data_IF_492500086183
#
_entry.id   IF_492500086183
#
_cell.length_a   1.000
_cell.length_b   1.000
_cell.length_c   1.000
_cell.angle_alpha   90.00
_cell.angle_beta   90.00
_cell.angle_gamma   90.00
#
_symmetry.space_group_name_H-M   'P 1'
#
loop_
_entity.id
_entity.type
_entity.pdbx_description
1 polymer ?
#
# COMPACT_ATOMS: atom_id res chain seq x y z
N UNK A 1 46.88 109.55 35.85
CA UNK A 1 46.27 108.59 34.59
C UNK A 1 44.87 109.42 33.90
N UNK A 2 45.79 109.91 32.58
CA UNK A 2 44.53 110.21 31.82
C UNK A 2 44.47 108.38 30.75
N UNK A 3 42.98 108.35 30.22
CA UNK A 3 42.73 107.27 29.46
C UNK A 3 41.65 107.81 28.42
N UNK A 4 41.31 107.40 27.56
CA UNK A 4 40.32 107.78 26.52
C UNK A 4 39.09 108.48 27.18
N UNK A 5 38.26 107.47 28.03
CA UNK A 5 37.30 107.57 29.09
C UNK A 5 37.26 109.20 29.97
N UNK A 6 38.21 109.17 30.32
CA UNK A 6 38.51 110.23 31.97
C UNK A 6 39.76 110.61 32.32
N UNK A 7 40.22 111.85 32.35
CA UNK A 7 41.68 112.36 32.29
C UNK A 7 41.49 113.36 34.16
N UNK A 8 41.91 112.61 34.87
CA UNK A 8 42.60 113.83 36.14
C UNK A 8 43.41 115.08 36.03
N UNK A 9 41.90 116.08 36.55
CA UNK A 9 42.23 117.45 35.58
C UNK A 9 43.06 117.87 36.78
N UNK A 10 42.72 117.77 38.52
CA UNK A 10 42.89 118.17 39.69
C UNK A 10 43.22 117.35 40.51
N UNK A 11 44.48 116.70 41.35
CA UNK A 11 44.59 115.79 41.80
C UNK A 11 45.07 116.37 43.35
N UNK A 12 44.46 115.92 44.17
CA UNK A 12 43.87 116.05 45.65
C UNK A 12 44.62 115.38 46.23
N UNK A 13 45.85 116.13 46.89
CA UNK A 13 46.70 115.95 48.05
C UNK A 13 46.16 115.57 49.75
N UNK A 14 45.78 114.50 50.19
CA UNK A 14 45.30 114.45 51.46
C UNK A 14 45.89 115.38 52.58
N UNK A 15 44.89 115.75 53.47
CA UNK A 15 44.86 116.30 54.19
C UNK A 15 45.46 118.01 53.83
N UNK A 16 45.23 118.28 52.76
CA UNK A 16 45.39 119.89 52.43
C UNK A 16 44.01 120.32 51.81
N UNK A 17 43.54 121.88 52.40
CA UNK A 17 42.72 122.29 51.97
C UNK A 17 42.25 122.65 50.36
N UNK A 18 41.25 122.06 49.76
CA UNK A 18 40.75 122.39 48.09
C UNK A 18 39.51 123.29 48.32
N UNK A 19 39.84 123.80 47.09
CA UNK A 19 38.54 124.84 47.16
C UNK A 19 36.95 123.84 46.70
N UNK A 20 36.10 124.74 46.85
CA UNK A 20 34.75 123.42 46.43
C UNK A 20 34.60 123.38 45.13
N UNK A 21 35.29 124.51 43.86
CA UNK A 21 35.59 124.45 42.91
C UNK A 21 35.76 123.56 41.81
N UNK A 22 37.08 122.90 42.67
CA UNK A 22 37.88 122.16 42.00
C UNK A 22 37.33 120.70 41.83
N UNK A 23 36.81 120.10 43.17
CA UNK A 23 36.12 119.66 43.91
C UNK A 23 34.80 119.09 42.80
N UNK A 24 33.71 120.36 42.46
CA UNK A 24 32.88 119.99 41.32
C UNK A 24 33.39 119.55 39.92
N UNK A 25 34.01 120.51 39.81
CA UNK A 25 35.13 120.48 38.13
C UNK A 25 35.14 118.84 38.04
N UNK A 26 36.08 118.46 39.10
CA UNK A 26 36.59 116.76 39.17
C UNK A 26 35.07 115.69 38.70
N UNK A 27 34.25 116.00 39.92
CA UNK A 27 33.37 115.70 39.64
C UNK A 27 32.67 115.45 38.63
N UNK A 28 31.96 116.78 38.07
CA UNK A 28 31.42 116.89 36.85
C UNK A 28 32.75 115.84 35.36
N UNK A 29 33.63 116.35 35.84
CA UNK A 29 34.60 115.04 34.59
C UNK A 29 33.83 113.73 34.56
N UNK A 30 33.92 113.50 36.15
CA UNK A 30 33.79 111.77 36.43
C UNK A 30 32.45 111.66 35.88
N UNK A 31 31.22 112.44 35.51
CA UNK A 31 29.95 112.00 35.07
C UNK A 31 30.17 111.92 33.98
N UNK A 32 30.83 113.07 33.25
CA UNK A 32 30.78 113.11 31.98
C UNK A 32 31.27 111.57 31.25
N UNK A 33 32.32 110.81 32.04
CA UNK A 33 33.14 110.00 31.70
C UNK A 33 32.37 108.79 31.79
N UNK A 34 31.24 108.56 33.01
CA UNK A 34 30.35 107.81 33.06
C UNK A 34 29.23 107.38 31.43
N UNK A 35 29.04 108.59 31.41
CA UNK A 35 27.88 108.62 29.75
C UNK A 35 28.31 108.16 28.89
N UNK A 36 30.05 107.72 28.81
CA UNK A 36 31.20 107.37 27.47
C UNK A 36 30.59 105.54 27.81
N UNK A 37 30.17 105.57 29.01
CA UNK A 37 30.51 103.60 28.95
C UNK A 37 29.10 103.53 28.17
N UNK A 38 29.23 102.13 27.36
CA UNK A 38 27.98 101.61 26.62
C UNK A 38 27.16 101.11 27.54
N UNK A 39 26.14 101.30 27.18
CA UNK A 39 24.30 100.97 27.88
C UNK A 39 24.26 99.90 28.06
N UNK A 40 23.94 99.03 28.99
CA UNK A 40 23.60 97.60 29.06
C UNK A 40 22.74 97.18 28.12
N UNK A 41 22.02 97.76 27.24
CA UNK A 41 21.08 97.49 25.97
C UNK A 41 22.38 96.83 24.75
N UNK A 42 23.71 97.71 25.24
CA UNK A 42 24.56 97.60 23.81
C UNK A 42 25.50 96.24 24.42
N UNK A 43 25.65 96.33 25.59
CA UNK A 43 26.59 95.17 26.00
C UNK A 43 25.64 93.69 26.11
N UNK A 44 24.15 93.70 25.93
CA UNK A 44 23.01 92.11 26.18
C UNK A 44 22.58 91.51 24.91
N UNK A 45 23.13 92.62 23.55
CA UNK A 45 22.75 92.21 22.05
C UNK A 45 23.65 91.47 21.64
N UNK A 46 23.43 89.98 21.56
CA UNK A 46 23.64 89.21 20.61
C UNK A 46 22.68 89.42 19.45
N UNK A 47 23.02 90.56 18.84
CA UNK A 47 22.44 90.45 17.56
C UNK A 47 20.50 90.29 16.92
N UNK A 48 19.67 91.58 17.35
CA UNK A 48 18.74 91.82 16.74
C UNK A 48 18.56 91.99 15.66
N UNK A 49 19.64 92.88 14.85
CA UNK A 49 19.75 92.72 13.52
C UNK A 49 20.09 91.58 12.31
N UNK A 50 18.58 90.76 11.82
CA UNK A 50 18.59 90.16 10.48
C UNK A 50 18.68 90.74 9.47
N UNK A 51 19.00 89.97 8.36
CA UNK A 51 18.41 90.55 6.46
C UNK A 51 17.99 89.24 6.38
N UNK A 52 17.38 89.54 5.27
CA UNK A 52 16.79 88.15 4.34
C UNK A 52 17.37 88.29 3.20
N UNK A 53 18.09 86.97 3.01
CA UNK A 53 18.68 86.95 1.70
C UNK A 53 17.37 87.20 0.21
N UNK A 54 18.58 88.25 -0.45
CA UNK A 54 18.29 88.46 -1.85
C UNK A 54 18.65 87.89 -2.63
N UNK A 55 18.63 88.02 -3.89
CA UNK A 55 19.48 86.77 -5.31
C UNK A 55 19.01 85.60 -5.29
N UNK A 56 19.82 84.68 -5.24
CA UNK A 56 19.42 83.00 -5.84
C UNK A 56 20.15 82.19 -4.85
N UNK A 57 19.96 80.28 -4.95
CA UNK A 57 20.07 79.49 -3.97
C UNK A 57 21.32 79.88 -3.54
N UNK A 58 22.38 79.88 -4.80
CA UNK A 58 24.12 80.16 -4.87
C UNK A 58 24.84 80.99 -4.64
N UNK A 59 23.88 82.01 -5.06
CA UNK A 59 24.36 83.59 -5.06
C UNK A 59 23.44 84.22 -4.20
N UNK A 60 23.58 84.70 -2.72
CA UNK A 60 23.01 85.70 -1.78
C UNK A 60 23.47 86.53 -1.58
N UNK A 61 22.51 87.69 -1.86
CA UNK A 61 22.71 89.12 -1.48
C UNK A 61 22.32 89.26 -0.56
N UNK A 62 22.60 90.56 0.16
CA UNK A 62 22.38 91.29 1.31
C UNK A 62 22.60 92.31 1.91
N UNK A 63 21.82 94.00 2.12
CA UNK A 63 22.22 94.78 2.25
C UNK A 63 22.55 95.15 4.16
N UNK A 64 23.71 95.20 4.52
CA UNK A 64 23.85 94.91 5.71
C UNK A 64 23.44 95.79 6.77
N UNK A 65 22.65 95.22 7.40
CA UNK A 65 21.22 96.00 8.51
C UNK A 65 21.76 96.71 9.65
N UNK A 66 22.97 97.30 9.79
CA UNK A 66 23.11 98.07 10.89
C UNK A 66 24.10 99.19 10.04
N UNK A 67 25.33 99.06 9.19
CA UNK A 67 26.19 99.33 8.81
C UNK A 67 26.81 99.19 7.31
N UNK A 68 26.37 100.49 6.52
CA UNK A 68 26.65 99.97 4.97
C UNK A 68 28.48 99.76 5.32
N UNK A 69 28.63 98.23 4.58
CA UNK A 69 29.85 98.01 4.02
C UNK A 69 30.34 98.67 2.81
N UNK A 70 31.71 99.71 2.66
CA UNK A 70 32.45 100.09 1.42
C UNK A 70 33.52 99.38 0.94
N UNK A 71 33.75 98.70 2.00
CA UNK A 71 35.21 97.44 1.85
C UNK A 71 34.95 96.24 3.07
N UNK A 72 35.47 95.04 2.69
CA UNK A 72 35.88 93.89 3.10
C UNK A 72 37.02 94.37 4.06
N UNK A 73 37.98 95.26 3.74
CA UNK A 73 39.36 95.58 5.06
C UNK A 73 38.56 95.96 6.47
N UNK A 74 39.12 95.76 7.49
CA UNK A 74 38.74 95.60 8.74
C UNK A 74 37.75 95.32 8.69
N UNK A 75 36.32 93.85 8.50
CA UNK A 75 36.19 92.86 9.30
C UNK A 75 35.88 91.67 9.34
N UNK A 76 37.27 91.26 9.61
CA UNK A 76 37.64 90.01 10.14
C UNK A 76 36.73 89.73 11.74
N UNK A 77 36.10 88.22 11.52
CA UNK A 77 35.24 88.44 12.61
C UNK A 77 34.11 89.10 12.94
N UNK A 78 33.68 89.46 11.82
CA UNK A 78 32.20 90.44 11.84
C UNK A 78 30.82 88.77 11.36
N UNK A 79 29.81 89.40 11.99
CA UNK A 79 28.54 87.90 12.07
C UNK A 79 27.71 88.73 11.74
N UNK A 80 27.27 88.28 10.46
CA UNK A 80 25.65 88.85 9.69
C UNK A 80 25.18 87.57 10.17
N UNK A 81 23.65 88.11 10.81
CA UNK A 81 22.85 86.93 10.72
C UNK A 81 21.40 87.12 9.44
N UNK A 82 21.27 86.10 8.72
CA UNK A 82 20.92 86.09 7.49
C UNK A 82 19.97 85.09 7.50
N UNK A 83 18.60 85.27 7.25
CA UNK A 83 17.47 84.25 6.90
C UNK A 83 17.55 84.35 5.45
N UNK A 84 17.59 82.46 4.94
CA UNK A 84 17.37 82.25 3.54
C UNK A 84 16.35 82.29 3.23
N UNK A 85 16.20 82.65 2.12
CA UNK A 85 14.90 82.76 1.46
C UNK A 85 15.24 81.73 0.47
N UNK A 86 15.75 80.97 -0.36
CA UNK A 86 15.78 79.71 -0.95
C UNK A 86 16.96 78.89 -0.86
N UNK A 87 16.67 77.56 -0.86
CA UNK A 87 17.33 76.61 -0.95
C UNK A 87 18.42 76.02 -1.32
N UNK A 88 19.89 76.25 -0.77
CA UNK A 88 21.15 76.29 -1.72
C UNK A 88 20.80 74.67 -2.18
N UNK A 89 21.71 74.45 -3.33
CA UNK A 89 22.07 73.51 -4.26
C UNK A 89 23.53 73.06 -4.86
N UNK A 90 24.04 74.32 -4.09
CA UNK A 90 25.21 73.55 -4.43
C UNK A 90 26.55 74.49 -3.53
N UNK A 91 27.68 74.78 -3.75
CA UNK A 91 28.39 75.91 -3.25
C UNK A 91 27.60 77.57 -3.51
N UNK A 92 27.57 78.22 -2.05
CA UNK A 92 27.25 79.56 -2.17
C UNK A 92 28.16 80.52 -2.18
N UNK A 93 27.57 81.84 -2.56
CA UNK A 93 28.50 82.52 -2.57
C UNK A 93 27.56 84.14 -1.64
N UNK A 94 28.42 85.03 -0.74
CA UNK A 94 27.79 86.28 -0.53
C UNK A 94 28.28 87.72 -0.93
N UNK A 95 28.02 88.54 -1.91
CA UNK A 95 28.01 89.54 -1.75
C UNK A 95 27.24 90.69 -0.20
N UNK A 96 28.30 91.58 0.18
CA UNK A 96 27.57 92.45 1.20
C UNK A 96 27.30 93.37 0.64
N UNK A 97 26.47 95.04 0.98
CA UNK A 97 26.40 96.04 0.18
C UNK A 97 26.97 96.22 -1.00
N UNK A 98 26.72 95.55 -1.79
CA UNK A 98 26.80 95.46 -3.24
C UNK A 98 28.57 95.00 -3.38
N UNK A 99 29.46 94.94 -2.30
CA UNK A 99 30.62 94.88 -2.40
C UNK A 99 30.98 93.63 -3.51
N UNK A 100 32.19 93.00 -3.87
CA UNK A 100 32.59 91.69 -4.58
C UNK A 100 31.83 90.28 -3.77
N UNK A 101 31.10 89.36 -4.38
CA UNK A 101 30.77 88.18 -4.11
C UNK A 101 32.41 87.77 -3.03
N UNK A 102 31.75 86.94 -2.38
CA UNK A 102 32.92 86.02 -1.53
C UNK A 102 32.38 84.42 -1.34
N UNK A 103 33.21 83.35 -0.79
CA UNK A 103 32.46 81.97 -1.38
C UNK A 103 31.88 82.49 0.46
N UNK A 104 31.03 81.20 0.55
CA UNK A 104 30.65 80.75 1.92
C UNK A 104 30.86 79.22 1.81
N UNK A 105 31.53 78.81 3.10
CA UNK A 105 31.99 77.92 3.50
C UNK A 105 31.24 77.48 4.67
N UNK A 106 31.35 76.00 5.42
CA UNK A 106 30.95 75.12 6.26
C UNK A 106 31.73 75.59 6.95
N UNK A 107 31.84 75.47 8.42
CA UNK A 107 32.56 75.77 10.11
C UNK A 107 34.00 75.11 9.72
N UNK A 108 33.85 74.07 9.41
CA UNK A 108 35.59 73.22 8.92
C UNK A 108 36.08 73.58 7.74
N UNK A 109 35.66 74.57 7.17
CA UNK A 109 36.41 75.16 5.59
C UNK A 109 35.71 74.47 4.67
N UNK A 110 35.28 73.58 4.92
CA UNK A 110 34.55 73.07 3.28
C UNK A 110 33.77 73.41 2.61
N UNK A 111 33.47 73.44 1.56
CA UNK A 111 32.24 74.01 0.16
C UNK A 111 31.37 73.47 0.53
N UNK A 112 30.08 74.74 0.76
CA UNK A 112 28.84 74.11 0.95
C UNK A 112 28.31 73.17 -0.01
N UNK A 113 27.58 72.36 0.46
CA UNK A 113 26.73 70.91 -0.29
C UNK A 113 25.28 71.35 -0.52
N UNK A 114 24.36 71.23 -1.28
CA UNK A 114 23.20 71.03 -1.46
C UNK A 114 22.47 70.99 -0.24
N UNK A 115 21.65 71.77 -0.18
CA UNK A 115 20.42 71.48 1.67
C UNK A 115 21.61 72.02 2.72
N UNK A 116 22.87 72.62 2.78
CA UNK A 116 22.91 72.90 3.87
C UNK A 116 22.49 74.41 4.46
N UNK A 117 21.77 75.28 3.59
CA UNK A 117 21.12 76.48 3.95
C UNK A 117 19.41 75.96 3.76
N UNK A 118 18.78 75.91 4.81
CA UNK A 118 17.62 75.73 4.34
C UNK A 118 16.76 77.23 3.97
N UNK A 119 15.73 76.92 2.97
CA UNK A 119 14.82 78.11 3.38
C UNK A 119 13.90 78.59 4.13
N UNK A 120 13.69 79.49 4.77
CA UNK A 120 13.10 79.82 6.06
C UNK A 120 14.27 79.68 7.38
N UNK A 121 15.46 79.41 7.74
CA UNK A 121 16.16 79.21 8.37
C UNK A 121 17.48 80.58 8.39
N UNK A 122 17.73 80.77 9.69
CA UNK A 122 18.69 81.26 9.84
C UNK A 122 19.70 81.03 10.20
N UNK A 123 20.81 81.81 9.37
CA UNK A 123 22.36 81.04 10.10
C UNK A 123 23.21 82.30 10.04
N UNK A 124 24.69 82.26 11.26
CA UNK A 124 25.60 82.97 11.43
C UNK A 124 26.89 83.09 10.00
N UNK A 125 26.82 83.93 9.17
CA UNK A 125 27.95 84.32 8.49
C UNK A 125 29.08 85.21 9.12
N UNK A 126 30.45 84.04 9.20
CA UNK A 126 31.23 84.97 9.88
C UNK A 126 32.52 85.43 8.94
N UNK A 127 32.95 86.45 8.80
CA UNK A 127 33.69 86.87 7.94
C UNK A 127 35.26 86.76 7.90
N UNK A 128 35.59 85.94 7.35
CA UNK A 128 37.08 85.14 7.47
C UNK A 128 38.05 86.51 6.49
N UNK A 129 38.42 87.32 7.02
CA UNK A 129 39.48 88.50 6.02
C UNK A 129 40.63 87.97 5.95
N UNK A 130 41.22 86.91 6.52
CA UNK A 130 42.47 86.13 6.15
C UNK A 130 42.18 85.14 4.72
N UNK A 131 41.34 84.29 4.95
CA UNK A 131 40.44 83.43 4.18
C UNK A 131 39.96 83.89 2.85
N UNK A 132 39.65 85.34 3.43
CA UNK A 132 38.76 85.79 2.11
C UNK A 132 37.42 85.18 1.96
N UNK A 133 36.58 84.58 2.96
CA UNK A 133 35.58 83.92 2.46
C UNK A 133 34.41 84.11 4.39
N UNK A 134 33.12 83.43 3.96
CA UNK A 134 32.77 83.19 5.25
C UNK A 134 32.69 82.23 5.30
N UNK A 135 32.51 81.89 6.69
CA UNK A 135 31.99 80.73 7.54
C UNK A 135 30.74 80.85 7.82
N UNK A 136 30.06 79.82 7.76
CA UNK A 136 28.27 79.44 8.01
C UNK A 136 28.67 78.28 9.57
N UNK A 137 28.24 79.27 10.55
CA UNK A 137 28.28 78.49 12.21
C UNK A 137 27.37 77.16 12.27
N UNK A 138 26.32 77.28 11.70
CA UNK A 138 25.12 76.23 11.81
C UNK A 138 24.65 75.62 10.48
N UNK A 139 25.43 75.49 9.52
CA UNK A 139 24.92 74.69 8.53
C UNK A 139 24.61 73.14 8.96
N UNK A 140 23.50 72.79 8.54
CA UNK A 140 22.66 71.88 8.34
C UNK A 140 23.47 70.83 8.55
N UNK A 141 24.12 69.29 9.05
CA UNK A 141 25.26 68.80 8.66
C UNK A 141 24.06 66.98 8.91
N UNK A 142 23.40 66.80 7.82
CA UNK A 142 22.37 65.92 7.65
C UNK A 142 21.89 64.98 8.91
N UNK A 143 22.31 65.67 9.89
CA UNK A 143 21.79 64.86 11.41
C UNK A 143 20.57 64.35 11.62
N UNK A 144 19.49 64.93 10.58
CA UNK A 144 17.70 64.24 10.64
C UNK A 144 18.11 62.46 9.85
N UNK A 145 18.79 62.81 8.81
CA UNK A 145 19.02 62.06 8.39
C UNK A 145 19.78 60.81 8.68
N UNK A 146 20.99 60.90 9.37
CA UNK A 146 21.54 60.29 10.12
C UNK A 146 20.37 59.24 11.19
N UNK A 147 19.73 59.78 11.70
CA UNK A 147 18.77 59.29 12.87
C UNK A 147 17.98 58.47 12.27
N UNK A 148 17.20 58.62 10.73
CA UNK A 148 16.21 57.71 10.22
C UNK A 148 16.80 56.54 9.72
N UNK A 149 18.23 56.90 9.57
CA UNK A 149 18.88 55.51 8.81
C UNK A 149 19.37 54.50 9.96
N UNK A 150 19.85 55.58 11.07
CA UNK A 150 19.97 54.38 12.30
C UNK A 150 18.83 53.66 13.16
N UNK A 151 17.39 54.39 12.76
CA UNK A 151 16.13 53.99 13.25
C UNK A 151 15.89 52.48 11.91
N UNK A 152 16.00 52.86 11.07
CA UNK A 152 16.18 51.75 10.28
C UNK A 152 16.45 50.72 10.26
N UNK A 153 18.24 50.29 10.67
CA UNK A 153 18.90 49.71 11.14
C UNK A 153 18.74 48.94 12.02
N UNK A 154 17.87 49.24 12.90
CA UNK A 154 17.94 49.18 14.63
C UNK A 154 16.29 48.21 14.13
N UNK A 155 15.59 48.41 13.45
CA UNK A 155 14.41 47.69 13.02
C UNK A 155 14.93 46.45 12.07
N UNK A 156 15.41 46.38 11.17
CA UNK A 156 15.67 45.37 10.72
C UNK A 156 16.66 44.54 11.32
N UNK A 157 17.30 44.99 12.55
CA UNK A 157 18.50 44.63 13.50
C UNK A 157 17.17 43.33 14.16
N UNK A 158 16.02 43.95 14.69
CA UNK A 158 15.18 43.66 15.71
C UNK A 158 14.30 42.13 14.76
N UNK A 159 13.99 42.86 13.43
CA UNK A 159 13.44 41.33 12.33
C UNK A 159 14.71 40.38 12.23
N UNK A 160 15.69 40.78 12.08
CA UNK A 160 16.85 39.52 11.90
C UNK A 160 16.69 38.90 13.37
N UNK A 161 16.94 39.70 14.67
CA UNK A 161 16.68 38.56 15.99
C UNK A 161 15.61 37.83 15.96
N UNK A 162 14.54 38.44 15.77
CA UNK A 162 12.96 37.43 15.79
C UNK A 162 12.85 36.63 14.77
N UNK A 163 13.86 36.59 13.73
CA UNK A 163 13.95 35.37 12.30
C UNK A 163 14.90 34.55 12.99
N UNK A 164 15.88 34.68 13.66
CA UNK A 164 16.72 33.89 14.05
C UNK A 164 16.04 33.00 15.15
N UNK A 165 15.54 33.33 16.27
CA UNK A 165 15.13 32.74 17.50
C UNK A 165 14.05 32.10 16.96
N UNK A 166 13.02 32.53 16.03
CA UNK A 166 12.47 31.50 15.04
C UNK A 166 12.92 29.99 14.66
N UNK A 167 14.27 30.27 13.78
CA UNK A 167 14.87 28.89 13.41
C UNK A 167 15.37 28.20 14.37
N UNK A 168 15.85 28.97 15.44
CA UNK A 168 16.68 28.17 16.91
C UNK A 168 15.58 27.10 17.47
N UNK A 169 13.84 27.69 17.76
CA UNK A 169 12.97 27.15 18.18
C UNK A 169 12.59 25.82 17.18
N UNK A 170 12.87 26.06 15.78
CA UNK A 170 12.74 24.69 14.58
C UNK A 170 13.62 23.92 14.79
N UNK A 171 15.24 24.59 14.76
CA UNK A 171 16.02 23.38 15.36
C UNK A 171 15.96 22.88 16.71
N UNK A 172 15.34 23.16 17.70
CA UNK A 172 15.19 22.23 18.84
C UNK A 172 14.24 21.19 18.93
N UNK A 173 13.16 21.84 18.01
CA UNK A 173 11.94 20.79 17.74
C UNK A 173 12.19 19.76 16.43
N UNK A 174 13.36 19.70 15.90
CA UNK A 174 13.32 19.02 14.89
C UNK A 174 14.82 17.98 15.43
N UNK A 175 15.50 18.10 16.69
CA UNK A 175 16.54 17.38 17.61
C UNK A 175 15.58 16.85 18.20
N UNK A 176 14.60 17.39 18.74
CA UNK A 176 13.58 16.53 19.98
C UNK A 176 12.96 15.41 19.08
N UNK A 177 12.70 16.01 17.76
CA UNK A 177 12.42 14.47 16.71
C UNK A 177 12.87 13.87 16.22
N UNK A 178 14.04 14.09 16.40
CA UNK A 178 15.53 13.06 15.92
C UNK A 178 15.56 11.76 17.05
N UNK A 179 15.73 12.75 18.23
CA UNK A 179 15.87 12.32 19.48
C UNK A 179 15.02 11.01 19.97
N UNK A 180 13.33 11.38 19.28
CA UNK A 180 12.32 10.53 19.35
C UNK A 180 12.53 9.51 18.34
N UNK A 181 12.59 9.81 17.07
CA UNK A 181 12.94 8.32 16.24
C UNK A 181 14.38 7.54 16.77
N UNK A 182 15.37 7.98 17.20
CA UNK A 182 16.37 7.60 17.52
C UNK A 182 16.12 5.97 18.34
N UNK A 183 15.12 6.55 19.61
CA UNK A 183 14.61 5.56 20.72
C UNK A 183 13.67 4.59 19.72
N UNK A 184 12.55 5.02 19.05
CA UNK A 184 12.02 4.06 18.70
C UNK A 184 12.49 3.29 17.70
N UNK A 185 14.04 3.61 17.05
CA UNK A 185 15.05 2.26 16.13
C UNK A 185 15.43 1.63 17.06
N UNK A 186 15.87 2.50 18.17
CA UNK A 186 16.55 1.16 19.15
C UNK A 186 15.64 0.15 19.64
N UNK A 187 14.26 0.21 19.94
CA UNK A 187 13.22 -0.54 20.85
C UNK A 187 12.71 -1.42 19.82
N UNK A 188 12.46 -1.16 18.13
CA UNK A 188 12.79 -2.01 16.78
C UNK A 188 13.81 -3.04 16.89
N UNK A 189 15.17 -2.20 17.31
CA UNK A 189 16.55 -3.06 17.19
C UNK A 189 16.51 -4.80 18.18
N UNK A 190 15.97 -4.05 19.06
CA UNK A 190 15.59 -4.96 20.71
C UNK A 190 15.01 -6.37 20.51
N UNK A 191 13.12 -5.91 19.86
CA UNK A 191 12.57 -6.31 19.43
C UNK A 191 12.79 -7.26 18.28
N UNK A 192 13.53 -6.74 17.10
CA UNK A 192 14.68 -8.00 16.54
C UNK A 192 14.89 -9.02 16.78
N UNK A 193 16.12 -8.73 17.68
CA UNK A 193 16.85 -9.43 18.53
C UNK A 193 16.33 -10.63 19.10
N UNK A 194 15.10 -10.28 19.81
CA UNK A 194 14.75 -10.94 20.92
C UNK A 194 13.41 -11.72 20.28
N UNK A 195 13.21 -11.44 18.92
CA UNK A 195 12.38 -12.22 17.85
C UNK A 195 13.51 -13.60 17.06
N UNK A 196 14.47 -13.12 16.98
CA UNK A 196 15.58 -13.90 16.25
C UNK A 196 15.85 -15.02 17.66
N UNK A 197 16.09 -14.91 18.91
CA UNK A 197 16.62 -15.23 19.84
C UNK A 197 15.60 -16.46 19.67
N UNK A 198 14.01 -15.74 20.06
CA UNK A 198 12.93 -17.00 19.97
C UNK A 198 13.00 -17.90 18.87
N UNK A 199 13.21 -17.55 17.57
CA UNK A 199 13.00 -18.27 16.68
C UNK A 199 14.60 -19.46 16.08
N UNK A 200 15.72 -19.12 17.23
CA UNK A 200 16.65 -20.03 17.40
C UNK A 200 16.43 -20.62 18.19
N UNK A 201 15.75 -20.76 19.15
CA UNK A 201 15.86 -21.40 20.29
C UNK A 201 14.60 -22.63 19.59
N UNK A 202 13.66 -22.11 19.06
CA UNK A 202 12.36 -22.73 18.86
C UNK A 202 13.02 -23.48 17.44
N UNK A 203 13.96 -23.19 16.71
CA UNK A 203 14.68 -24.35 15.95
C UNK A 203 15.40 -25.19 16.57
N UNK A 204 16.03 -24.95 17.04
CA UNK A 204 17.02 -25.87 17.94
C UNK A 204 16.06 -26.80 18.69
N UNK A 205 14.92 -26.81 19.35
CA UNK A 205 13.96 -27.55 19.91
C UNK A 205 13.18 -28.39 19.29
N UNK A 206 12.68 -27.86 18.12
CA UNK A 206 12.53 -28.56 17.16
C UNK A 206 13.11 -29.52 16.30
N UNK A 207 14.77 -29.41 15.75
CA UNK A 207 15.92 -30.48 15.47
C UNK A 207 15.95 -31.42 16.79
N UNK A 208 16.33 -31.61 18.04
CA UNK A 208 16.09 -31.88 19.24
C UNK A 208 15.41 -32.77 18.84
N UNK A 209 14.23 -32.49 19.10
CA UNK A 209 12.82 -33.45 19.24
C UNK A 209 12.85 -34.49 17.82
N UNK A 210 13.10 -33.47 16.46
CA UNK A 210 13.45 -34.81 15.60
C UNK A 210 14.33 -35.84 15.22
N UNK A 211 15.68 -35.25 15.96
CA UNK A 211 17.18 -36.12 16.48
C UNK A 211 16.65 -37.63 17.18
N UNK A 212 15.78 -36.76 18.24
CA UNK A 212 15.43 -37.85 19.21
C UNK A 212 14.30 -38.62 18.87
N UNK A 213 13.53 -38.62 17.94
CA UNK A 213 12.46 -39.36 17.23
C UNK A 213 13.25 -40.29 16.01
N UNK A 214 14.18 -39.58 15.09
CA UNK A 214 14.52 -40.30 13.95
C UNK A 214 16.21 -40.33 14.31
N UNK A 215 17.06 -41.53 14.90
CA UNK A 215 17.90 -41.78 14.92
C UNK A 215 19.04 -42.36 13.64
N UNK A 216 18.40 -41.68 12.72
CA UNK A 216 19.18 -42.18 11.32
C UNK A 216 19.61 -43.83 11.10
N UNK A 217 20.48 -43.66 10.14
CA UNK A 217 20.99 -45.25 9.96
C UNK A 217 21.68 -45.91 10.99
N UNK A 218 21.56 -47.22 11.71
CA UNK A 218 22.16 -47.97 12.12
C UNK A 218 22.36 -49.47 11.77
N UNK A 219 22.79 -49.83 12.02
CA UNK A 219 23.41 -51.78 11.39
C UNK A 219 22.95 -52.81 12.75
N UNK A 220 22.02 -52.05 14.49
CA UNK A 220 21.12 -52.88 15.05
C UNK A 220 20.39 -51.74 15.55
N UNK A 221 20.06 -52.61 16.14
CA UNK A 221 18.98 -51.72 17.53
C UNK A 221 19.47 -50.93 18.34
N UNK A 222 19.09 -49.62 18.32
CA UNK A 222 19.83 -49.22 19.43
C UNK A 222 19.08 -48.63 21.16
N UNK A 223 19.44 -48.34 21.59
CA UNK A 223 19.14 -48.61 22.92
C UNK A 223 19.45 -47.40 23.68
N UNK A 224 19.46 -46.17 23.13
CA UNK A 224 19.60 -44.91 23.66
C UNK A 224 19.58 -44.28 22.23
N UNK A 225 18.59 -43.09 22.59
CA UNK A 225 18.93 -41.52 21.72
C UNK A 225 20.36 -41.44 21.18
N UNK A 226 20.22 -40.34 19.94
CA UNK A 226 21.24 -39.56 19.55
C UNK A 226 22.34 -38.65 21.05
N UNK A 227 21.58 -38.15 21.92
CA UNK A 227 22.36 -37.40 22.74
C UNK A 227 22.35 -38.60 24.49
N UNK A 228 22.19 -39.71 23.80
CA UNK A 228 22.60 -40.51 24.96
C UNK A 228 21.41 -40.67 25.89
N UNK A 229 20.22 -40.37 25.69
CA UNK A 229 18.87 -40.10 26.58
C UNK A 229 18.56 -41.66 26.29
N UNK A 230 17.55 -41.87 27.10
CA UNK A 230 16.30 -43.27 26.86
C UNK A 230 15.55 -42.92 25.75
N UNK A 231 14.91 -44.24 24.64
CA UNK A 231 14.40 -44.31 23.83
C UNK A 231 13.10 -43.43 24.03
N UNK A 232 12.04 -42.76 23.19
CA UNK A 232 10.97 -42.62 23.32
C UNK A 232 10.02 -43.24 22.60
N UNK A 233 8.99 -43.64 22.62
CA UNK A 233 7.96 -44.27 22.14
C UNK A 233 8.23 -43.72 20.80
N UNK A 234 7.91 -44.65 19.45
CA UNK A 234 7.56 -43.93 18.41
C UNK A 234 9.21 -43.54 17.97
N UNK A 235 10.22 -43.83 18.55
CA UNK A 235 11.46 -43.25 17.54
C UNK A 235 11.43 -43.89 16.37
N UNK A 236 11.83 -43.78 15.54
CA UNK A 236 12.88 -44.69 13.90
C UNK A 236 14.22 -44.43 13.87
N UNK A 237 14.62 -45.36 13.22
CA UNK A 237 15.59 -45.92 12.80
C UNK A 237 15.93 -47.11 11.30
N UNK A 238 16.48 -46.30 10.50
CA UNK A 238 16.62 -46.98 8.87
C UNK A 238 17.71 -47.95 9.35
N UNK A 239 17.33 -49.62 9.82
CA UNK A 239 17.91 -50.50 9.69
C UNK A 239 19.03 -50.88 8.56
N UNK A 240 20.20 -50.76 8.29
CA UNK A 240 21.36 -50.97 6.91
C UNK A 240 21.32 -51.90 7.23
N UNK A 241 21.25 -53.27 7.97
CA UNK A 241 21.17 -55.00 7.54
C UNK A 241 19.74 -55.69 7.10
N UNK A 242 19.34 -55.12 7.79
CA UNK A 242 17.83 -55.82 6.91
C UNK A 242 17.08 -54.30 5.64
N UNK A 243 17.55 -53.53 5.63
CA UNK A 243 17.19 -52.29 4.59
C UNK A 243 16.00 -51.96 4.56
N UNK A 244 15.31 -51.68 5.77
CA UNK A 244 14.46 -51.21 6.50
C UNK A 244 14.16 -50.45 7.32
N UNK A 245 12.69 -49.50 7.61
CA UNK A 245 12.92 -48.50 8.58
C UNK A 245 12.03 -49.40 10.14
N UNK A 246 12.52 -49.35 11.22
CA UNK A 246 11.98 -49.75 12.24
C UNK A 246 11.64 -48.32 13.65
N UNK A 247 10.51 -49.06 14.14
CA UNK A 247 10.16 -48.67 15.53
C UNK A 247 9.94 -48.39 16.09
N UNK A 248 10.43 -47.94 17.49
CA UNK A 248 10.29 -48.53 19.02
C UNK A 248 8.72 -48.24 19.88
N UNK A 249 8.25 -49.20 20.19
CA UNK A 249 7.20 -49.37 20.82
C UNK A 249 7.09 -49.07 22.29
N UNK A 250 8.33 -48.69 23.03
CA UNK A 250 8.60 -48.05 24.21
C UNK A 250 9.01 -49.77 24.85
N UNK A 251 9.52 -50.92 24.47
CA UNK A 251 9.98 -52.11 25.06
C UNK A 251 10.63 -52.74 23.76
N UNK A 252 10.57 -52.48 23.04
CA UNK A 252 11.28 -53.44 21.76
C UNK A 252 11.09 -52.39 20.58
N UNK A 253 12.03 -52.65 19.59
CA UNK A 253 12.16 -52.22 17.73
C UNK A 253 10.58 -53.30 17.49
N UNK A 254 10.39 -52.74 16.53
CA UNK A 254 9.18 -53.84 15.06
C UNK A 254 9.55 -52.58 14.02
N UNK A 255 9.26 -53.61 12.98
CA UNK A 255 9.39 -53.20 11.69
C UNK A 255 8.08 -52.34 11.07
N UNK A 256 8.05 -51.45 10.67
CA UNK A 256 6.98 -50.57 10.26
C UNK A 256 6.63 -51.03 8.86
N UNK A 257 6.94 -52.24 8.01
CA UNK A 257 5.79 -52.90 6.98
C UNK A 257 4.64 -53.57 8.17
N UNK A 258 3.22 -53.31 7.52
CA UNK A 258 2.73 -53.91 8.10
C UNK A 258 2.96 -55.09 8.46
N UNK A 259 2.24 -56.00 9.53
CA UNK A 259 2.16 -57.19 10.03
C UNK A 259 1.20 -58.19 8.44
N UNK A 260 1.63 -59.09 8.09
CA UNK A 260 0.62 -60.13 7.09
C UNK A 260 -0.74 -59.80 7.96
N UNK A 261 -0.69 -60.14 8.65
CA UNK A 261 -2.09 -60.05 9.70
C UNK A 261 -2.94 -58.58 9.98
N UNK A 262 -2.31 -57.80 9.60
CA UNK A 262 -3.03 -56.57 9.49
C UNK A 262 -3.78 -56.36 8.23
N UNK A 263 -3.83 -57.04 7.11
CA UNK A 263 -4.68 -57.31 5.70
C UNK A 263 -5.82 -58.24 6.05
N UNK A 264 -6.80 -58.12 6.39
CA UNK A 264 -7.88 -59.06 7.41
C UNK A 264 -8.99 -59.12 5.60
N UNK A 265 -8.56 -59.39 4.91
CA UNK A 265 -9.45 -60.08 3.50
C UNK A 265 -10.73 -60.39 4.18
N UNK A 266 -11.86 -59.88 3.99
CA UNK A 266 -13.76 -60.10 4.26
C UNK A 266 -13.72 -61.36 3.32
N UNK A 267 -13.88 -62.23 3.58
CA UNK A 267 -14.26 -63.26 2.69
C UNK A 267 -15.54 -63.55 2.82
N UNK A 268 -16.51 -63.30 3.82
CA UNK A 268 -17.50 -63.41 3.75
C UNK A 268 -18.40 -63.64 2.67
N UNK A 269 -18.04 -62.76 1.89
CA UNK A 269 -19.21 -63.01 0.63
C UNK A 269 -18.60 -63.65 -0.51
N UNK A 270 -17.59 -64.89 -0.19
CA UNK A 270 -16.81 -65.44 -1.40
C UNK A 270 -17.40 -67.07 -1.41
N UNK A 271 -18.53 -67.21 -1.89
CA UNK A 271 -18.77 -68.53 -1.82
C UNK A 271 -17.91 -69.42 -2.80
N UNK A 272 -16.98 -69.59 -2.60
CA UNK A 272 -15.69 -70.22 -3.40
C UNK A 272 -15.71 -71.25 -2.90
N UNK A 273 -15.30 -72.40 -2.73
CA UNK A 273 -15.06 -74.03 -2.49
C UNK A 273 -13.15 -73.21 -2.81
N UNK A 274 -12.84 -72.66 -3.42
CA UNK A 274 -11.18 -71.93 -3.79
C UNK A 274 -10.37 -72.08 -2.70
N UNK A 275 -9.58 -73.24 -3.07
CA UNK A 275 -8.30 -73.24 -1.87
C UNK A 275 -7.28 -72.22 -2.34
N UNK A 276 -6.89 -71.57 -3.51
CA UNK A 276 -6.11 -71.22 -3.92
C UNK A 276 -5.99 -69.86 -4.47
N UNK A 277 -5.44 -68.86 -4.05
CA UNK A 277 -5.63 -67.33 -4.94
C UNK A 277 -5.75 -67.66 -6.15
N UNK A 278 -5.24 -68.48 -6.69
CA UNK A 278 -4.84 -69.00 -7.86
C UNK A 278 -7.20 -69.64 -8.90
N UNK A 279 -7.51 -70.10 -8.42
CA UNK A 279 -8.90 -70.85 -7.93
C UNK A 279 -9.81 -69.55 -8.17
N UNK A 280 -9.61 -68.82 -6.92
CA UNK A 280 -10.56 -67.32 -6.69
C UNK A 280 -10.02 -66.14 -7.67
N UNK A 281 -9.28 -66.13 -8.25
CA UNK A 281 -9.06 -65.03 -9.85
C UNK A 281 -9.70 -65.48 -10.76
N UNK A 282 -9.66 -67.01 -11.26
CA UNK A 282 -10.13 -67.85 -12.32
C UNK A 282 -11.50 -68.04 -12.13
N UNK A 283 -12.17 -67.72 -10.50
CA UNK A 283 -13.70 -67.61 -10.27
C UNK A 283 -14.03 -66.26 -11.19
N UNK A 284 -13.15 -65.38 -9.92
CA UNK A 284 -13.02 -64.11 -10.39
C UNK A 284 -13.95 -63.36 -12.21
N UNK A 285 -12.97 -63.80 -12.52
CA UNK A 285 -13.20 -63.92 -14.29
C UNK A 285 -14.74 -64.53 -15.17
N UNK A 286 -15.02 -65.71 -13.74
CA UNK A 286 -16.17 -66.03 -14.24
C UNK A 286 -17.45 -65.35 -14.58
N UNK A 287 -17.50 -64.14 -13.63
CA UNK A 287 -18.43 -63.49 -13.61
C UNK A 287 -19.05 -62.42 -14.82
N UNK A 288 -17.64 -62.38 -15.97
CA UNK A 288 -18.08 -61.73 -17.31
C UNK A 288 -18.23 -62.68 -18.27
N UNK A 289 -19.02 -64.00 -18.17
CA UNK A 289 -19.12 -64.96 -19.02
C UNK A 289 -20.92 -64.55 -19.70
N UNK A 290 -21.63 -64.43 -18.56
CA UNK A 290 -22.71 -64.21 -18.87
C UNK A 290 -23.19 -62.94 -19.79
N UNK A 291 -23.81 -63.70 -21.24
CA UNK A 291 -24.06 -62.63 -22.54
C UNK A 291 -25.74 -62.53 -22.38
N UNK A 292 -26.20 -62.51 -21.71
CA UNK A 292 -27.51 -61.92 -20.98
C UNK A 292 -27.94 -60.74 -19.94
N UNK A 293 -28.30 -60.06 -20.29
CA UNK A 293 -27.96 -58.84 -19.27
C UNK A 293 -29.58 -58.89 -18.71
N UNK A 294 -29.99 -59.02 -17.17
CA UNK A 294 -31.03 -58.96 -16.66
C UNK A 294 -31.74 -60.07 -16.64
N UNK A 295 -30.88 -61.28 -16.57
CA UNK A 295 -31.12 -63.15 -17.30
C UNK A 295 -32.05 -62.78 -15.81
N UNK A 296 -32.30 -62.20 -14.27
CA UNK A 296 -33.15 -62.44 -13.05
C UNK A 296 -34.04 -61.58 -12.91
N UNK A 297 -34.52 -60.53 -13.85
CA UNK A 297 -35.43 -59.88 -14.15
C UNK A 297 -35.68 -59.00 -12.95
N UNK A 298 -34.19 -58.23 -12.60
CA UNK A 298 -34.56 -57.50 -11.58
C UNK A 298 -34.83 -56.08 -11.55
N UNK A 299 -34.50 -55.93 -12.85
CA UNK A 299 -34.65 -54.12 -13.44
C UNK A 299 -35.44 -53.82 -14.45
N UNK A 300 -36.58 -53.30 -14.24
CA UNK A 300 -37.71 -53.24 -14.81
C UNK A 300 -38.18 -51.55 -15.06
N UNK A 301 -37.39 -50.46 -16.46
CA UNK A 301 -37.15 -49.30 -16.15
C UNK A 301 -38.53 -48.40 -16.50
N UNK A 302 -39.59 -49.48 -17.60
CA UNK A 302 -40.21 -48.75 -18.54
C UNK A 302 -41.76 -48.89 -18.09
N UNK A 303 -41.79 -49.44 -16.95
CA UNK A 303 -43.15 -50.12 -16.19
C UNK A 303 -43.01 -52.19 -15.71
N UNK A 304 -43.65 -52.51 -15.09
CA UNK A 304 -44.22 -53.53 -14.48
C UNK A 304 -44.45 -54.61 -15.30
N UNK A 305 -45.57 -53.86 -16.54
CA UNK A 305 -46.35 -55.28 -17.82
C UNK A 305 -46.31 -54.55 -18.54
N UNK A 306 -46.39 -55.18 -19.63
CA UNK A 306 -46.88 -54.73 -20.88
C UNK A 306 -47.72 -55.43 -21.55
N UNK A 307 -48.27 -55.30 -22.66
CA UNK A 307 -49.21 -55.96 -23.78
C UNK A 307 -48.71 -55.13 -24.99
N UNK A 308 -48.43 -56.23 -26.03
CA UNK A 308 -48.19 -55.88 -27.04
C UNK A 308 -49.32 -56.31 -28.19
N UNK A 309 -49.89 -56.21 -29.12
CA UNK A 309 -50.98 -56.70 -30.09
C UNK A 309 -50.23 -56.33 -31.36
N UNK A 310 -49.31 -55.75 -31.67
CA UNK A 310 -48.36 -55.33 -33.11
C UNK A 310 -47.61 -56.51 -33.31
N UNK A 311 -47.31 -56.09 -34.63
CA UNK A 311 -45.97 -56.92 -35.16
C UNK A 311 -45.08 -56.55 -35.43
N UNK A 312 -44.50 -55.65 -34.28
CA UNK A 312 -43.24 -54.93 -34.07
C UNK A 312 -42.66 -55.71 -32.56
N UNK A 313 -41.29 -55.21 -31.89
CA UNK A 313 -40.52 -55.62 -31.18
C UNK A 313 -41.17 -54.44 -30.20
N UNK A 314 -41.67 -55.13 -28.69
CA UNK A 314 -41.46 -54.05 -27.77
C UNK A 314 -40.55 -54.26 -26.45
N UNK A 315 -40.15 -53.19 -25.85
CA UNK A 315 -39.25 -53.56 -24.98
C UNK A 315 -39.84 -53.47 -23.72
N UNK A 316 -39.71 -54.57 -22.83
CA UNK A 316 -39.70 -54.95 -21.48
C UNK A 316 -39.15 -54.66 -19.98
N UNK A 317 -38.26 -55.89 -19.63
CA UNK A 317 -37.55 -56.07 -18.61
C UNK A 317 -36.05 -55.65 -18.83
N UNK A 318 -35.36 -54.76 -18.64
CA UNK A 318 -34.20 -53.82 -19.28
C UNK A 318 -33.65 -54.94 -20.34
N UNK A 319 -33.34 -54.14 -21.31
CA UNK A 319 -32.93 -55.32 -22.96
C UNK A 319 -33.66 -56.34 -23.52
N UNK A 320 -34.45 -56.98 -22.19
CA UNK A 320 -35.20 -57.57 -23.00
C UNK A 320 -36.50 -57.27 -24.20
N UNK A 321 -36.74 -58.22 -24.73
CA UNK A 321 -38.30 -57.55 -26.08
C UNK A 321 -38.85 -58.47 -26.38
N UNK A 322 -39.98 -58.44 -26.70
CA UNK A 322 -40.92 -59.39 -26.91
C UNK A 322 -41.63 -59.06 -28.31
N UNK A 323 -42.03 -60.03 -28.76
CA UNK A 323 -42.90 -59.87 -30.55
C UNK A 323 -44.35 -60.51 -30.24
N UNK A 324 -45.10 -59.77 -30.56
CA UNK A 324 -46.36 -60.27 -30.78
C UNK A 324 -47.14 -60.24 -31.67
N UNK A 325 -46.71 -60.72 -33.24
CA UNK A 325 -46.94 -60.88 -34.07
C UNK A 325 -48.38 -62.42 -33.88
N UNK A 326 -49.43 -61.97 -34.02
CA UNK A 326 -50.86 -62.31 -34.80
C UNK A 326 -50.97 -61.42 -35.56
N UNK A 327 -51.06 -62.17 -36.58
CA UNK A 327 -52.14 -61.14 -37.80
C UNK A 327 -53.67 -61.25 -37.28
N UNK A 328 -54.46 -60.65 -36.94
CA UNK A 328 -55.17 -60.75 -36.33
C UNK A 328 -54.93 -60.38 -35.00
N UNK A 329 -56.50 -60.08 -34.01
CA UNK A 329 -56.89 -59.80 -32.61
C UNK A 329 -55.83 -60.76 -31.78
N UNK A 330 -55.08 -60.97 -31.88
CA UNK A 330 -53.86 -62.06 -30.91
C UNK A 330 -53.20 -60.92 -29.66
N UNK A 331 -52.94 -60.97 -28.53
CA UNK A 331 -52.49 -59.85 -26.96
C UNK A 331 -51.90 -61.17 -26.70
N UNK A 332 -50.18 -60.26 -26.65
CA UNK A 332 -49.36 -61.19 -25.47
C UNK A 332 -49.09 -59.80 -24.52
N UNK A 333 -49.28 -60.25 -22.97
CA UNK A 333 -48.94 -59.45 -21.76
C UNK A 333 -47.76 -60.45 -21.03
N UNK A 334 -46.33 -59.26 -21.13
CA UNK A 334 -45.65 -60.00 -19.92
C UNK A 334 -45.89 -58.92 -19.15
N UNK A 335 -45.51 -59.63 -17.63
CA UNK A 335 -45.39 -58.80 -16.21
C UNK A 335 -44.08 -59.32 -15.36
N UNK A 336 -43.71 -58.25 -14.22
CA UNK A 336 -43.10 -58.85 -13.46
C UNK A 336 -43.63 -59.60 -12.35
N UNK A 337 -43.17 -60.67 -11.64
CA UNK A 337 -44.00 -61.31 -10.90
C UNK A 337 -43.16 -61.25 -9.68
N UNK A 338 -43.05 -61.72 -8.28
CA UNK A 338 -42.33 -62.16 -7.25
C UNK A 338 -42.34 -63.22 -7.19
N UNK A 339 -41.14 -63.66 -6.57
CA UNK A 339 -40.98 -65.16 -6.01
C UNK A 339 -41.07 -64.98 -4.24
N UNK A 340 -41.77 -65.88 -3.97
CA UNK A 340 -42.26 -66.08 -2.81
C UNK A 340 -40.72 -66.33 -1.74
N UNK A 341 -40.49 -64.93 -0.96
CA UNK A 341 -38.99 -64.85 -0.31
C UNK A 341 -38.77 -66.57 0.67
N UNK A 342 -37.70 -66.75 0.43
CA UNK A 342 -37.17 -68.44 0.94
C UNK A 342 -37.20 -69.29 -0.04
N UNK A 343 -37.76 -68.98 -1.33
CA UNK A 343 -38.14 -70.24 -2.36
C UNK A 343 -36.45 -70.92 -2.45
N UNK A 344 -37.41 -72.26 -2.97
CA UNK A 344 -35.67 -72.97 -2.88
C UNK A 344 -36.06 -73.71 -4.55
N UNK A 345 -37.15 -73.26 -4.96
CA UNK A 345 -36.97 -74.21 -6.50
C UNK A 345 -36.28 -73.30 -7.55
N UNK A 346 -36.05 -72.19 -7.63
CA UNK A 346 -34.81 -71.64 -8.31
C UNK A 346 -33.69 -71.03 -7.30
N UNK A 347 -32.51 -71.38 -7.90
CA UNK A 347 -31.32 -71.27 -6.65
C UNK A 347 -31.06 -70.06 -7.03
N UNK A 348 -30.13 -69.45 -5.90
CA UNK A 348 -29.86 -68.27 -5.94
C UNK A 348 -30.35 -67.28 -5.25
N UNK A 349 -31.69 -67.35 -5.01
CA UNK A 349 -33.21 -67.06 -4.44
C UNK A 349 -33.42 -65.86 -5.32
N UNK A 350 -33.61 -65.89 -6.61
CA UNK A 350 -33.87 -64.16 -7.06
C UNK A 350 -35.46 -63.89 -7.00
N UNK A 351 -35.48 -62.72 -6.67
CA UNK A 351 -36.47 -61.49 -6.16
C UNK A 351 -37.69 -61.65 -7.33
N UNK A 352 -37.43 -61.54 -8.75
CA UNK A 352 -38.40 -61.69 -9.51
C UNK A 352 -38.07 -62.93 -10.94
N UNK A 353 -39.60 -62.81 -11.25
CA UNK A 353 -39.38 -63.78 -12.47
C UNK A 353 -40.24 -63.00 -13.35
N UNK A 354 -40.19 -62.99 -15.14
CA UNK A 354 -41.34 -62.66 -15.94
C UNK A 354 -42.35 -63.82 -16.13
N UNK A 355 -43.20 -63.29 -15.74
CA UNK A 355 -44.99 -64.10 -16.41
C UNK A 355 -45.03 -63.16 -17.96
N UNK A 356 -45.07 -64.88 -19.24
CA UNK A 356 -45.44 -64.71 -20.37
C UNK A 356 -47.37 -65.34 -20.30
N UNK A 357 -48.12 -63.82 -20.45
CA UNK A 357 -49.41 -64.81 -20.47
C UNK A 357 -50.01 -64.36 -22.51
N UNK A 358 -50.32 -65.42 -22.98
CA UNK A 358 -51.21 -65.38 -23.75
C UNK A 358 -52.34 -64.85 -23.62
N UNK A 359 -53.12 -63.75 -23.74
CA UNK A 359 -54.39 -63.50 -23.42
C UNK A 359 -55.27 -63.58 -24.37
N UNK A 360 -55.29 -63.73 -25.95
CA UNK A 360 -55.71 -64.04 -27.26
C UNK A 360 -54.95 -65.04 -27.88
N UNK A 361 -55.11 -66.02 -28.53
CA UNK A 361 -54.31 -67.02 -29.29
C UNK A 361 -53.89 -66.01 -30.77
N UNK A 362 -52.85 -66.15 -30.45
CA UNK A 362 -51.77 -65.74 -32.14
C UNK A 362 -51.97 -66.70 -33.02
N UNK A 363 -52.08 -66.19 -34.25
CA UNK A 363 -52.20 -66.26 -35.69
C UNK A 363 -50.94 -67.01 -36.56
N UNK A 364 -50.19 -65.91 -35.69
CA UNK A 364 -48.37 -66.25 -35.85
C UNK A 364 -47.39 -66.61 -34.95
N UNK A 365 -46.12 -66.16 -35.35
CA UNK A 365 -44.91 -66.64 -34.18
C UNK A 365 -44.72 -65.31 -33.15
N UNK A 366 -45.05 -66.20 -31.90
CA UNK A 366 -44.51 -64.82 -30.45
C UNK A 366 -43.80 -65.65 -30.38
N UNK A 367 -42.82 -64.46 -29.59
CA UNK A 367 -41.34 -64.70 -29.12
C UNK A 367 -40.72 -63.84 -28.30
N UNK A 368 -40.08 -64.17 -27.38
CA UNK A 368 -39.29 -63.07 -26.16
C UNK A 368 -37.81 -63.58 -26.59
N UNK A 369 -37.30 -62.19 -27.01
CA UNK A 369 -35.89 -62.07 -27.32
C UNK A 369 -34.92 -61.13 -26.17
N UNK A 370 -33.71 -61.57 -26.33
CA UNK A 370 -32.78 -60.29 -26.13
C UNK A 370 -31.61 -60.58 -26.87
N UNK A 371 -31.40 -58.81 -27.55
CA UNK A 371 -29.86 -58.69 -28.25
C UNK A 371 -29.06 -58.83 -27.46
N UNK A 372 -27.85 -59.33 -27.84
CA UNK A 372 -26.86 -59.84 -27.41
C UNK A 372 -26.23 -58.48 -28.52
N UNK A 373 -25.02 -57.93 -28.15
CA UNK A 373 -24.75 -56.59 -28.56
C UNK A 373 -23.53 -57.40 -29.41
N UNK A 374 -23.58 -57.08 -30.64
CA UNK A 374 -22.34 -57.31 -31.86
C UNK A 374 -22.71 -58.78 -31.84
N UNK A 375 -22.41 -58.97 -33.75
CA UNK A 375 -22.85 -60.51 -34.00
C UNK A 375 -21.53 -61.48 -34.12
N UNK A 376 -20.11 -60.65 -33.73
CA UNK A 376 -19.04 -61.69 -33.05
C UNK A 376 -19.26 -61.95 -31.88
N UNK A 377 -20.19 -61.48 -31.03
CA UNK A 377 -20.34 -62.32 -29.90
C UNK A 377 -20.77 -63.64 -29.82
N UNK A 378 -19.39 -64.44 -29.67
CA UNK A 378 -20.03 -66.12 -29.82
C UNK A 378 -19.58 -66.50 -31.33
N UNK A 379 -19.25 -65.74 -32.33
CA UNK A 379 -19.25 -66.15 -33.35
C UNK A 379 -17.93 -67.70 -33.92
N UNK A 380 -18.47 -68.27 -34.37
CA UNK A 380 -17.74 -70.05 -34.62
C UNK A 380 -17.28 -70.44 -33.02
N UNK A 381 -17.75 -70.47 -32.20
CA UNK A 381 -18.15 -70.99 -30.94
C UNK A 381 -19.25 -71.96 -30.10
N UNK A 382 -19.71 -72.58 -29.35
CA UNK A 382 -20.57 -72.96 -29.47
C UNK A 382 -20.61 -72.15 -27.65
N UNK A 383 -22.27 -71.78 -27.93
CA UNK A 383 -22.89 -71.23 -26.80
C UNK A 383 -23.67 -72.75 -26.13
N UNK A 384 -23.37 -71.82 -24.35
CA UNK A 384 -24.81 -72.79 -23.30
C UNK A 384 -25.75 -71.89 -23.08
N UNK A 385 -27.02 -72.29 -23.44
CA UNK A 385 -28.13 -71.33 -22.83
C UNK A 385 -28.78 -71.98 -21.81
N UNK A 386 -28.79 -71.84 -20.66
CA UNK A 386 -29.54 -72.15 -19.35
C UNK A 386 -30.56 -71.01 -19.14
N UNK A 387 -31.67 -71.66 -18.36
CA UNK A 387 -32.74 -71.04 -17.91
C UNK A 387 -33.82 -71.98 -17.06
N UNK A 388 -34.55 -71.30 -16.03
CA UNK A 388 -35.59 -71.97 -15.17
C UNK A 388 -37.06 -71.10 -16.13
N UNK A 389 -37.95 -71.93 -16.23
CA UNK A 389 -39.04 -71.78 -16.48
C UNK A 389 -40.39 -72.90 -15.91
N UNK A 390 -41.45 -72.54 -16.02
CA UNK A 390 -42.63 -73.41 -15.85
C UNK A 390 -43.69 -72.69 -16.56
N UNK A 391 -45.07 -73.50 -16.88
CA UNK A 391 -46.03 -73.02 -17.24
C UNK A 391 -47.14 -73.42 -17.29
N UNK A 392 -47.96 -72.95 -17.19
CA UNK A 392 -49.44 -73.00 -16.25
C UNK A 392 -50.17 -74.59 -17.07
N UNK A 393 -49.68 -74.76 -18.06
CA UNK A 393 -49.45 -76.34 -18.59
C UNK A 393 -48.91 -76.63 -19.23
N UNK A 394 -48.49 -78.27 -19.16
CA UNK A 394 -47.77 -78.75 -19.85
C UNK A 394 -47.84 -78.29 -21.81
N UNK A 395 -46.32 -77.81 -21.67
CA UNK A 395 -46.52 -77.15 -23.50
C UNK A 395 -44.77 -76.70 -23.92
N UNK A 396 -44.56 -77.03 -25.03
CA UNK A 396 -43.68 -76.76 -25.91
C UNK A 396 -43.29 -75.70 -26.67
N UNK A 397 -42.06 -75.21 -25.99
CA UNK A 397 -41.96 -73.80 -26.62
C UNK A 397 -40.30 -74.58 -27.46
N UNK A 398 -39.86 -73.16 -28.47
CA UNK A 398 -39.03 -73.24 -29.35
C UNK A 398 -37.93 -72.13 -28.52
N UNK A 399 -36.49 -72.66 -28.28
CA UNK A 399 -35.55 -71.86 -28.14
C UNK A 399 -34.28 -72.33 -29.53
N UNK A 400 -33.76 -70.84 -29.27
CA UNK A 400 -32.74 -70.76 -30.58
C UNK A 400 -31.96 -69.81 -30.31
N UNK A 401 -30.61 -69.36 -30.90
CA UNK A 401 -29.83 -68.08 -31.09
C UNK A 401 -29.47 -67.88 -32.67
N UNK A 402 -30.36 -66.60 -32.47
CA UNK A 402 -30.33 -66.02 -34.49
C UNK A 402 -28.63 -64.85 -34.69
N UNK A 403 -28.25 -64.91 -35.22
CA UNK A 403 -27.03 -64.16 -35.95
C UNK A 403 -27.97 -63.03 -37.05
N UNK A 404 -27.76 -61.69 -36.12
CA UNK A 404 -28.60 -61.03 -36.91
C UNK A 404 -27.74 -59.82 -37.27
N UNK A 405 -27.26 -59.72 -38.75
CA UNK A 405 -26.33 -58.92 -39.19
C UNK A 405 -26.47 -56.88 -39.55
N UNK A 406 -27.84 -56.93 -38.43
CA UNK A 406 -27.98 -55.54 -39.17
C UNK A 406 -28.72 -54.95 -40.67
N UNK A 407 -28.93 -53.91 -40.22
CA UNK A 407 -29.08 -53.42 -41.22
C UNK A 407 -27.64 -52.81 -42.74
N UNK A 408 -28.17 -53.45 -44.24
CA UNK A 408 -27.28 -53.14 -44.97
C UNK A 408 -26.36 -54.15 -44.63
N UNK A 409 -26.36 -55.38 -43.39
CA UNK A 409 -25.57 -56.67 -43.82
C UNK A 409 -25.80 -57.59 -44.20
N UNK A 410 -25.29 -58.72 -44.06
CA UNK A 410 -25.26 -60.34 -44.90
C UNK A 410 -27.06 -60.77 -44.21
N UNK A 411 -27.71 -61.52 -44.90
CA UNK A 411 -28.92 -62.26 -44.97
C UNK A 411 -28.33 -62.89 -43.08
N UNK A 412 -29.56 -62.89 -42.23
CA UNK A 412 -29.86 -63.14 -41.06
C UNK A 412 -29.48 -64.52 -40.93
N UNK A 413 -28.46 -65.76 -40.18
CA UNK A 413 -28.90 -67.00 -40.23
C UNK A 413 -29.80 -67.03 -38.76
N UNK A 414 -30.79 -67.86 -39.05
CA UNK A 414 -31.78 -68.69 -38.23
C UNK A 414 -31.02 -70.12 -37.30
N UNK A 415 -30.70 -69.90 -35.75
CA UNK A 415 -30.51 -70.62 -35.25
C UNK A 415 -31.32 -72.09 -35.23
N UNK A 416 -30.88 -73.39 -34.87
CA UNK A 416 -31.51 -74.43 -34.63
C UNK A 416 -32.59 -74.67 -33.97
N UNK A 417 -33.98 -74.72 -34.05
CA UNK A 417 -34.76 -75.12 -33.13
C UNK A 417 -34.73 -75.84 -32.45
N UNK A 418 -34.31 -75.24 -30.78
CA UNK A 418 -34.52 -76.55 -29.82
C UNK A 418 -36.38 -76.75 -29.00
N UNK A 419 -36.55 -77.64 -29.72
CA UNK A 419 -38.05 -78.00 -28.50
C UNK A 419 -38.03 -78.50 -26.94
N UNK A 420 -38.32 -77.61 -25.91
CA UNK A 420 -38.39 -77.26 -24.57
C UNK A 420 -39.48 -77.70 -24.42
N UNK A 421 -39.58 -79.21 -23.71
CA UNK A 421 -40.96 -79.74 -23.06
C UNK A 421 -41.08 -78.13 -21.71
N UNK A 422 -41.53 -77.85 -21.41
CA UNK A 422 -42.25 -77.16 -20.32
C UNK A 422 -43.15 -78.10 -19.17
N UNK A 423 -42.65 -77.74 -18.10
CA UNK A 423 -43.50 -78.43 -16.46
C UNK A 423 -44.41 -77.41 -16.00
N UNK A 424 -44.88 -77.83 -15.06
CA UNK A 424 -46.21 -77.01 -14.00
C UNK A 424 -45.24 -76.64 -12.64
N UNK A 425 -43.76 -77.18 -12.76
CA UNK A 425 -42.79 -76.63 -12.23
C UNK A 425 -41.96 -76.07 -12.35
N UNK A 426 -41.09 -75.21 -11.37
CA UNK A 426 -39.80 -74.39 -11.85
C UNK A 426 -39.23 -75.59 -12.33
N UNK A 427 -38.04 -75.69 -13.25
CA UNK A 427 -37.19 -76.72 -13.85
C UNK A 427 -36.22 -75.72 -14.76
N UNK A 428 -34.47 -76.33 -14.58
CA UNK A 428 -33.87 -75.66 -15.41
C UNK A 428 -33.95 -76.56 -16.67
N UNK A 429 -33.92 -75.92 -17.73
CA UNK A 429 -33.60 -76.30 -18.99
C UNK A 429 -32.20 -75.76 -19.57
N UNK A 430 -31.99 -76.09 -20.68
CA UNK A 430 -30.53 -76.40 -21.07
C UNK A 430 -30.16 -76.83 -22.38
N UNK A 431 -29.59 -76.19 -23.10
CA UNK A 431 -29.31 -76.39 -24.40
C UNK A 431 -27.95 -76.35 -24.84
N UNK A 432 -27.17 -76.74 -26.22
CA UNK A 432 -25.96 -75.68 -26.52
C UNK A 432 -26.34 -75.54 -28.20
N UNK A 433 -25.81 -74.40 -28.38
CA UNK A 433 -25.90 -74.10 -29.91
C UNK A 433 -24.78 -73.50 -30.23
N UNK A 434 -23.90 -74.02 -31.47
CA UNK A 434 -22.48 -73.47 -32.37
C UNK A 434 -22.91 -72.20 -32.97
N UNK A 435 -22.63 -71.36 -33.12
CA UNK A 435 -23.05 -70.12 -34.17
C UNK A 435 -21.87 -70.23 -35.20
N UNK A 436 -22.57 -70.13 -36.12
CA UNK A 436 -21.74 -70.01 -37.64
C UNK A 436 -20.22 -68.83 -37.87
N UNK A 437 -19.16 -68.88 -38.51
CA UNK A 437 -18.01 -68.44 -38.47
C UNK A 437 -18.79 -67.47 -39.00
N UNK A 438 -18.28 -65.86 -39.02
CA UNK A 438 -18.86 -64.35 -39.59
C UNK A 438 -17.79 -64.14 -40.21
N UNK A 439 -17.04 -65.41 -41.07
CA UNK A 439 -16.13 -65.18 -42.25
C UNK A 439 -16.91 -64.96 -43.55
N UNK A 440 -16.87 -64.02 -44.19
CA UNK A 440 -17.15 -63.17 -45.76
C UNK A 440 -18.54 -62.85 -45.46
N UNK A 441 -18.88 -62.84 -44.18
CA UNK A 441 -20.45 -61.79 -43.76
C UNK A 441 -19.77 -60.31 -43.50
N UNK A 442 -21.02 -59.28 -44.05
CA UNK A 442 -20.89 -58.07 -44.17
C UNK A 442 -21.69 -57.63 -42.90
N UNK A 443 -21.12 -56.75 -42.03
CA UNK A 443 -21.36 -56.83 -40.41
C UNK A 443 -22.14 -55.21 -40.59
#
# INVERSE_FOLDING_TARGET
MANDYYAITYDFDPYTKVTSSQVDAEFAALVAAFDKLPSPSSFNSDNTSFVAAGGTANAIAIAHPITTWTTYTSKDGHRINIQITTENTGSTTLPVDGLTAKACVRNDGSVLQAGDLQAGCFYNFIYDEAAGNFKVVEAINGVLTDCETQASNASSSASAASSSASSASGSASAASAAKIAAEAAQSAAENAKTAAQAAQSAAETVYDNFDDRYLGQKSSDPTLDNDGDALQTGALYFNTTIGGMKVYTGSAWQGTSGNASDVTFDSTGLNTSATTVQEAVAAALIGRKNAVINGDFNVWQRGTSFTNTTTSHTYCADRWRFYGSAGGTGSVTVSRQTHTPGQTDVPDEPQYFMRWAVTVAPTGVIALTQPIEDVRTFAGKTAIVKFYAKAGAAKTVKARLDQNFGSGGSTAIIGTENNIVLSTSWQAYTFTETLGSISGKTI
#
